data_IF_373543566785
#
_entry.id   IF_373543566785
#
_cell.length_a   1.000
_cell.length_b   1.000
_cell.length_c   1.000
_cell.angle_alpha   90.00
_cell.angle_beta   90.00
_cell.angle_gamma   90.00
#
_symmetry.space_group_name_H-M   'P 1'
#
loop_
_entity.id
_entity.type
_entity.pdbx_description
1 polymer ?
#
# COMPACT_ATOMS: atom_id res chain seq x y z
N UNK A 1 -12.36 0.30 -12.55
CA UNK A 1 -12.34 1.26 -11.73
C UNK A 1 -13.57 1.92 -11.35
N UNK A 2 -14.58 2.68 -12.73
CA UNK A 2 -16.01 2.63 -12.74
C UNK A 2 -16.85 1.81 -11.75
N UNK A 3 -16.74 0.52 -12.02
CA UNK A 3 -17.51 -0.36 -11.36
C UNK A 3 -17.35 -0.47 -10.03
N UNK A 4 -15.53 -0.53 -9.51
CA UNK A 4 -15.68 -0.39 -8.07
C UNK A 4 -15.98 0.64 -7.58
N UNK A 5 -16.11 1.95 -7.87
CA UNK A 5 -16.46 3.17 -7.09
C UNK A 5 -17.68 3.73 -7.48
N UNK A 6 -18.66 2.90 -8.25
CA UNK A 6 -19.78 3.17 -8.51
C UNK A 6 -19.94 4.84 -8.93
N UNK A 7 -18.84 5.12 -9.87
CA UNK A 7 -18.93 6.01 -10.57
C UNK A 7 -18.17 6.12 -11.72
N UNK A 8 -18.86 7.44 -13.07
CA UNK A 8 -17.74 6.92 -14.46
C UNK A 8 -16.93 8.28 -14.22
N UNK A 9 -17.10 9.62 -12.92
CA UNK A 9 -16.30 10.33 -12.81
C UNK A 9 -15.16 9.85 -12.34
N UNK A 10 -14.08 9.65 -12.88
CA UNK A 10 -12.76 8.81 -12.47
C UNK A 10 -11.35 9.62 -13.04
N UNK A 11 -10.85 10.59 -11.65
CA UNK A 11 -9.82 11.20 -12.22
C UNK A 11 -8.34 10.76 -12.12
N UNK A 12 -7.54 10.92 -12.48
CA UNK A 12 -6.18 10.08 -11.87
C UNK A 12 -5.48 11.16 -11.14
N UNK A 13 -5.46 10.83 -10.11
CA UNK A 13 -4.66 11.55 -8.83
C UNK A 13 -3.20 11.55 -9.29
N UNK A 14 -2.53 10.39 -9.67
CA UNK A 14 -1.16 9.79 -9.50
C UNK A 14 -0.60 8.55 -10.16
N UNK A 15 0.64 8.56 -10.63
CA UNK A 15 1.28 7.32 -10.75
C UNK A 15 2.58 6.82 -10.54
N UNK A 16 3.21 6.22 -9.95
CA UNK A 16 4.29 5.34 -9.26
C UNK A 16 5.04 4.26 -10.03
N UNK A 17 6.30 4.21 -10.03
CA UNK A 17 6.64 3.19 -10.42
C UNK A 17 7.57 2.87 -9.18
N UNK A 18 7.62 1.02 -8.56
CA UNK A 18 8.25 0.93 -8.00
C UNK A 18 9.21 0.16 -8.46
N UNK A 19 10.41 0.16 -8.85
CA UNK A 19 11.53 -0.32 -9.35
C UNK A 19 12.16 -1.14 -7.99
N UNK A 20 12.29 -2.80 -7.95
CA UNK A 20 13.18 -3.28 -7.32
C UNK A 20 13.92 -4.02 -7.80
N UNK A 21 15.28 -3.27 -7.92
CA UNK A 21 16.81 -4.28 -8.85
C UNK A 21 16.98 -5.25 -7.81
N UNK A 22 17.20 -6.39 -8.57
CA UNK A 22 17.64 -7.62 -7.77
C UNK A 22 18.91 -7.74 -6.48
N UNK A 23 18.15 -7.90 -4.97
CA UNK A 23 19.39 -7.68 -4.26
C UNK A 23 19.40 -6.30 -3.62
N UNK A 24 19.42 -5.33 -4.17
CA UNK A 24 19.17 -3.64 -3.76
C UNK A 24 18.02 -2.93 -3.72
N UNK A 25 16.70 -4.12 -3.51
CA UNK A 25 15.85 -3.38 -2.83
C UNK A 25 15.63 -2.78 -1.49
N UNK A 26 14.86 -1.88 -1.28
CA UNK A 26 13.98 -1.50 0.01
C UNK A 26 13.03 -2.22 0.37
N UNK A 27 13.12 -2.32 1.28
CA UNK A 27 12.07 -2.93 2.44
C UNK A 27 10.88 -1.67 2.33
N UNK A 28 9.53 -1.31 2.15
CA UNK A 28 8.87 -0.57 2.67
C UNK A 28 8.17 -1.25 3.85
N UNK A 29 7.63 -0.39 5.12
CA UNK A 29 7.47 -0.70 6.08
C UNK A 29 5.96 -0.96 5.91
N UNK A 30 4.46 -2.25 6.30
CA UNK A 30 3.70 -1.96 6.37
C UNK A 30 3.08 -0.64 6.73
N UNK A 31 1.92 0.14 6.05
CA UNK A 31 1.39 1.35 6.07
C UNK A 31 -0.24 1.17 5.30
N UNK A 32 -0.53 2.21 5.37
CA UNK A 32 -1.70 2.44 4.45
C UNK A 32 -1.59 3.93 3.87
N UNK A 33 -1.68 4.24 2.51
CA UNK A 33 -1.35 5.08 1.20
C UNK A 33 -1.89 6.33 1.98
N UNK A 34 -3.07 5.81 2.71
CA UNK A 34 -3.87 7.39 3.57
C UNK A 34 -3.33 8.40 4.08
N UNK A 35 -2.03 8.16 5.06
CA UNK A 35 -1.23 8.94 5.86
C UNK A 35 -0.18 9.98 4.64
N UNK A 36 -0.10 9.15 3.46
CA UNK A 36 0.47 9.89 2.51
C UNK A 36 -0.16 11.03 1.97
N UNK A 37 -1.72 10.26 1.33
CA UNK A 37 -2.68 10.72 0.50
C UNK A 37 -4.52 10.98 1.19
N UNK A 38 -3.93 11.95 2.28
CA UNK A 38 -5.49 11.81 2.59
C UNK A 38 -7.00 12.02 1.85
N UNK A 39 -7.52 11.94 2.18
CA UNK A 39 -8.44 12.23 0.73
C UNK A 39 -9.97 12.05 2.13
N UNK A 40 -10.74 12.74 2.03
CA UNK A 40 -12.08 13.42 2.63
C UNK A 40 -13.05 12.61 2.68
N UNK A 41 -13.42 11.55 1.96
CA UNK A 41 -14.43 10.77 1.72
C UNK A 41 -13.83 8.91 1.31
N UNK A 42 -12.63 8.96 1.31
CA UNK A 42 -12.13 7.22 0.90
C UNK A 42 -12.12 6.87 -0.49
N UNK A 43 -12.37 8.39 -1.48
CA UNK A 43 -12.78 8.10 -2.56
C UNK A 43 -11.31 7.56 -3.59
N UNK A 44 -10.35 7.07 -2.75
CA UNK A 44 -8.93 6.89 -3.98
C UNK A 44 -8.42 5.67 -4.12
N UNK A 45 -8.57 4.87 -5.24
CA UNK A 45 -8.58 4.06 -5.31
C UNK A 45 -6.84 3.17 -5.86
N UNK A 46 -6.05 2.69 -5.72
CA UNK A 46 -5.23 2.05 -6.70
C UNK A 46 -5.24 0.97 -7.02
N UNK A 47 -4.71 0.97 -8.50
CA UNK A 47 -4.51 -0.29 -9.01
C UNK A 47 -3.09 -0.32 -8.98
N UNK A 48 -3.03 -1.40 -8.87
CA UNK A 48 -1.40 -2.19 -8.98
C UNK A 48 -1.07 -3.31 -10.34
N UNK A 49 -0.04 -2.80 -10.99
CA UNK A 49 -0.12 -3.51 -12.40
C UNK A 49 1.29 -4.15 -12.15
N UNK A 50 1.62 -5.24 -12.56
CA UNK A 50 3.08 -5.97 -12.01
C UNK A 50 3.43 -5.76 -13.51
N UNK A 51 4.47 -6.01 -14.15
CA UNK A 51 5.50 -5.39 -15.10
C UNK A 51 6.87 -6.75 -15.65
N UNK A 52 6.33 -7.64 -14.35
CA UNK A 52 7.04 -8.68 -14.59
C UNK A 52 6.56 -9.49 -13.40
N UNK A 53 7.03 -10.92 -13.15
CA UNK A 53 6.63 -11.68 -12.55
C UNK A 53 6.45 -11.98 -11.31
N UNK A 54 5.71 -12.01 -10.18
CA UNK A 54 5.54 -11.29 -8.77
C UNK A 54 5.73 -12.75 -7.93
N UNK A 55 6.73 -12.67 -6.81
CA UNK A 55 6.66 -13.78 -5.93
C UNK A 55 7.03 -13.19 -4.80
N UNK A 56 7.31 -14.26 -4.08
CA UNK A 56 8.03 -13.74 -2.34
C UNK A 56 9.64 -13.04 -2.72
N UNK A 57 10.31 -13.79 -3.77
CA UNK A 57 11.71 -13.99 -3.89
C UNK A 57 12.05 -12.75 -4.19
N UNK A 58 11.28 -11.72 -5.64
CA UNK A 58 11.22 -10.55 -5.83
C UNK A 58 11.07 -9.50 -5.23
N UNK A 59 10.18 -10.07 -4.32
CA UNK A 59 9.75 -8.92 -3.02
C UNK A 59 8.69 -8.20 -3.39
N UNK A 60 7.51 -9.29 -3.87
CA UNK A 60 5.97 -9.13 -4.16
C UNK A 60 5.88 -7.56 -3.28
N UNK A 61 3.94 -7.28 -3.54
CA UNK A 61 3.73 -6.90 -2.76
C UNK A 61 2.47 -7.53 -1.75
N UNK A 62 2.84 -7.08 -0.78
CA UNK A 62 1.93 -7.82 0.71
C UNK A 62 0.97 -7.18 1.05
N UNK A 63 -0.20 -7.99 0.85
CA UNK A 63 -1.31 -6.98 1.90
C UNK A 63 -2.16 -7.90 2.39
N UNK A 64 -2.51 -7.23 3.55
CA UNK A 64 -3.52 -7.58 4.81
C UNK A 64 -4.85 -7.52 4.74
N UNK A 65 -5.52 -9.09 4.22
CA UNK A 65 -6.98 -9.12 3.80
C UNK A 65 -7.68 -8.79 4.76
N UNK A 66 -8.45 -7.48 4.32
CA UNK A 66 -9.59 -7.18 5.10
C UNK A 66 -9.07 -5.78 6.05
N UNK A 67 -8.09 -5.64 5.87
CA UNK A 67 -7.65 -4.57 7.16
C UNK A 67 -8.33 -2.85 6.67
N UNK A 68 -8.88 -2.64 5.59
CA UNK A 68 -9.32 -1.60 5.01
C UNK A 68 -10.54 -1.27 5.40
N UNK A 69 -11.19 -2.19 6.16
CA UNK A 69 -12.22 -2.28 7.05
C UNK A 69 -12.17 -1.49 8.57
N UNK A 70 -11.15 -1.20 8.82
CA UNK A 70 -10.65 -0.98 9.91
C UNK A 70 -10.39 0.47 10.00
N UNK A 71 -10.63 1.21 8.88
CA UNK A 71 -10.43 2.64 8.72
C UNK A 71 -9.41 3.12 8.44
N UNK A 72 -8.97 4.43 8.40
CA UNK A 72 -7.64 5.03 8.74
C UNK A 72 -7.01 4.80 10.06
N UNK A 73 -5.53 3.46 10.15
CA UNK A 73 -5.25 3.13 11.54
C UNK A 73 -4.68 4.22 11.80
N UNK A 74 -3.90 4.56 12.84
CA UNK A 74 -2.71 5.47 14.13
C UNK A 74 -1.50 5.09 13.23
N UNK A 75 -1.30 6.27 12.68
CA UNK A 75 0.09 6.61 12.07
C UNK A 75 1.65 6.18 13.21
N UNK A 76 1.98 5.43 13.38
CA UNK A 76 3.23 5.44 13.95
C UNK A 76 4.39 5.79 13.53
N UNK A 77 4.81 6.46 12.55
CA UNK A 77 5.58 6.84 11.94
C UNK A 77 4.99 8.71 11.31
N UNK A 78 5.43 9.89 11.85
CA UNK A 78 6.85 9.72 11.31
C UNK A 78 7.48 10.21 12.81
N UNK A 79 9.40 10.14 12.66
CA UNK A 79 10.03 10.04 13.98
C UNK A 79 11.03 10.81 13.48
N UNK A 80 11.55 11.71 14.28
CA UNK A 80 12.72 12.65 13.98
C UNK A 80 13.81 11.90 13.09
N UNK A 81 13.66 12.57 11.96
CA UNK A 81 14.81 12.37 10.40
C UNK A 81 13.80 11.32 9.88
N UNK A 82 12.82 11.03 10.19
CA UNK A 82 11.21 9.84 8.64
C UNK A 82 10.55 10.27 8.73
N UNK A 83 10.42 10.80 7.31
CA UNK A 83 8.89 11.13 6.53
C UNK A 83 8.34 9.55 6.26
N UNK A 84 8.71 8.60 6.51
CA UNK A 84 7.98 7.48 6.29
C UNK A 84 6.22 7.47 7.72
N UNK A 85 5.69 6.73 6.75
CA UNK A 85 4.40 6.53 7.72
C UNK A 85 4.08 5.11 7.41
N UNK A 86 3.83 4.67 8.71
CA UNK A 86 3.81 3.35 8.88
C UNK A 86 3.10 2.52 9.93
N UNK A 87 2.55 1.38 10.05
CA UNK A 87 1.56 0.85 11.31
C UNK A 87 2.62 0.47 12.66
N UNK A 88 2.08 0.35 13.36
CA UNK A 88 2.82 -0.72 14.72
C UNK A 88 2.75 -1.71 14.20
N UNK A 89 3.79 -2.93 14.15
CA UNK A 89 3.54 -4.14 13.64
C UNK A 89 3.25 -5.13 14.93
N UNK A 90 3.65 -4.38 16.22
CA UNK A 90 2.76 -5.35 17.54
C UNK A 90 1.17 -5.43 17.50
N UNK A 91 0.44 -4.20 17.14
CA UNK A 91 -0.68 -4.51 16.86
C UNK A 91 -1.12 -4.92 15.12
N UNK A 92 -0.43 -4.32 14.22
CA UNK A 92 -0.13 -4.79 13.07
C UNK A 92 0.64 -5.67 12.42
N UNK A 93 0.19 -6.98 12.83
CA UNK A 93 1.67 -7.96 12.57
C UNK A 93 1.57 -8.32 10.95
N UNK A 94 3.01 -8.40 10.39
CA UNK A 94 2.94 -8.87 8.98
C UNK A 94 2.90 -10.15 8.66
N UNK A 95 2.66 -10.83 9.80
CA UNK A 95 2.37 -12.37 9.89
C UNK A 95 0.80 -12.67 9.21
N UNK A 96 0.00 -12.01 9.25
CA UNK A 96 -1.18 -11.65 8.82
C UNK A 96 -1.38 -11.37 7.24
N UNK A 97 -0.55 -10.55 6.70
CA UNK A 97 -0.59 -10.29 5.31
C UNK A 97 0.11 -11.32 4.34
N UNK A 98 -0.54 -11.51 2.94
CA UNK A 98 -0.40 -12.46 1.90
C UNK A 98 0.17 -11.98 0.93
N UNK A 99 0.69 -12.61 0.49
CA UNK A 99 1.75 -12.14 -1.22
C UNK A 99 0.51 -12.28 -2.28
N UNK A 100 1.17 -11.14 -3.20
CA UNK A 100 0.15 -10.88 -4.43
C UNK A 100 0.89 -11.48 -5.27
N UNK A 101 0.45 -12.45 -6.39
CA UNK A 101 1.27 -13.12 -7.29
C UNK A 101 0.42 -13.13 -8.55
N UNK A 102 1.27 -13.05 -9.61
CA UNK A 102 0.81 -12.90 -10.77
C UNK A 102 1.75 -13.63 -12.10
#
# INVERSE_FOLDING_TARGET
>A
MEDLMATPNIALHHTKAHYKPPEKGAAYPMHQDYHYFPYENDTTTAAVLFLDGADVENGTLFVWPGSHKFGPLEDFGPKEGSEFHYVDTGKIPNRKSKACYC
#
